data_IF_003751374326
#
_entry.id   IF_003751374326
#
_cell.length_a   1.000
_cell.length_b   1.000
_cell.length_c   1.000
_cell.angle_alpha   90.00
_cell.angle_beta   90.00
_cell.angle_gamma   90.00
#
_symmetry.space_group_name_H-M   'P 1'
#
loop_
_entity.id
_entity.type
_entity.pdbx_description
1 polymer ?
#
# COMPACT_ATOMS: atom_id res chain seq x y z
N UNK A 1 70.34 -45.72 -12.16
CA UNK A 1 71.73 -45.64 -11.35
C UNK A 1 71.57 -43.96 -11.39
N UNK A 2 71.33 -44.06 -10.15
CA UNK A 2 70.98 -42.55 -9.13
C UNK A 2 72.09 -41.41 -9.66
N UNK A 3 71.76 -40.68 -9.46
CA UNK A 3 72.65 -39.20 -10.38
C UNK A 3 73.61 -38.73 -8.93
N UNK A 4 73.11 -39.02 -8.03
CA UNK A 4 74.01 -38.94 -6.62
C UNK A 4 75.03 -40.00 -6.61
N UNK A 5 75.51 -40.77 -7.60
CA UNK A 5 76.68 -41.90 -7.76
C UNK A 5 77.47 -41.74 -8.43
N UNK A 6 77.39 -40.32 -9.40
CA UNK A 6 78.23 -39.49 -10.24
C UNK A 6 79.00 -39.01 -9.51
N UNK A 7 78.39 -37.83 -8.81
CA UNK A 7 78.67 -37.03 -7.82
C UNK A 7 79.79 -37.62 -6.72
N UNK A 8 78.96 -38.62 -5.57
CA UNK A 8 80.26 -38.97 -4.83
C UNK A 8 80.80 -39.78 -5.61
N UNK A 9 80.98 -40.33 -7.20
CA UNK A 9 82.43 -40.62 -7.42
C UNK A 9 83.18 -39.82 -7.62
N UNK A 10 82.52 -38.26 -8.33
CA UNK A 10 83.33 -37.14 -8.31
C UNK A 10 84.10 -36.63 -7.26
N UNK A 11 83.32 -36.51 -5.99
CA UNK A 11 84.02 -36.16 -5.14
C UNK A 11 85.08 -36.79 -4.22
N UNK A 12 84.97 -38.20 -4.59
CA UNK A 12 85.95 -39.29 -3.60
C UNK A 12 86.97 -39.94 -5.11
N UNK A 13 87.05 -39.37 -5.87
CA UNK A 13 87.91 -39.97 -7.23
C UNK A 13 89.67 -39.91 -6.67
N UNK A 14 89.75 -41.45 -5.95
CA UNK A 14 91.25 -41.15 -6.23
C UNK A 14 91.68 -41.87 -7.32
N UNK A 15 92.80 -41.38 -8.19
CA UNK A 15 93.28 -42.09 -9.18
C UNK A 15 94.47 -42.48 -8.91
N UNK A 16 94.90 -43.46 -9.88
CA UNK A 16 96.22 -44.28 -9.27
C UNK A 16 97.29 -43.43 -10.60
N UNK A 17 98.46 -42.75 -9.56
CA UNK A 17 99.71 -42.29 -9.96
C UNK A 17 100.46 -43.20 -11.26
N UNK A 18 100.77 -43.75 -12.98
CA UNK A 18 101.77 -43.93 -13.15
C UNK A 18 103.01 -42.99 -13.81
N UNK A 19 104.40 -43.35 -13.59
CA UNK A 19 104.86 -42.69 -14.33
C UNK A 19 105.74 -41.00 -15.05
N UNK A 20 104.50 -40.33 -14.51
CA UNK A 20 104.32 -38.94 -14.81
C UNK A 20 102.62 -38.45 -14.54
N UNK A 21 102.10 -39.07 -14.17
CA UNK A 21 100.73 -38.48 -14.45
C UNK A 21 99.52 -39.68 -13.55
N UNK A 22 98.11 -39.01 -13.94
CA UNK A 22 97.36 -40.21 -13.44
C UNK A 22 96.96 -40.87 -14.22
N UNK A 23 96.29 -42.52 -13.92
CA UNK A 23 96.00 -43.43 -15.07
C UNK A 23 95.12 -43.04 -16.37
N UNK A 24 95.58 -42.46 -17.00
CA UNK A 24 94.53 -42.27 -18.17
C UNK A 24 93.07 -43.48 -18.14
N UNK A 25 93.55 -44.47 -18.39
CA UNK A 25 91.68 -45.43 -17.92
C UNK A 25 91.11 -45.03 -17.15
N UNK A 26 91.24 -44.67 -16.05
CA UNK A 26 90.42 -44.54 -15.17
C UNK A 26 90.18 -43.28 -14.71
N UNK A 27 90.49 -42.10 -15.68
CA UNK A 27 90.14 -40.86 -15.69
C UNK A 27 89.19 -40.56 -17.22
N UNK A 28 89.19 -41.67 -18.19
CA UNK A 28 88.81 -42.23 -18.70
C UNK A 28 87.26 -42.60 -18.69
N UNK A 29 87.11 -43.59 -17.86
CA UNK A 29 85.86 -44.15 -17.14
C UNK A 29 85.15 -43.42 -16.62
N UNK A 30 85.77 -42.55 -15.73
CA UNK A 30 84.97 -41.32 -15.08
C UNK A 30 84.12 -40.25 -15.89
N UNK A 31 84.96 -39.84 -16.97
CA UNK A 31 84.53 -39.22 -17.72
C UNK A 31 83.08 -39.77 -18.92
N UNK A 32 83.58 -40.41 -18.74
CA UNK A 32 82.17 -41.69 -19.78
C UNK A 32 81.36 -41.96 -18.67
N UNK A 33 81.43 -42.03 -17.86
CA UNK A 33 80.22 -41.82 -16.52
C UNK A 33 79.37 -40.65 -16.50
N UNK A 34 80.48 -39.71 -16.07
CA UNK A 34 79.74 -37.93 -16.12
C UNK A 34 78.92 -37.77 -17.58
N UNK A 35 79.52 -38.18 -18.38
CA UNK A 35 78.75 -37.57 -19.85
C UNK A 35 77.52 -38.25 -20.35
N UNK A 36 77.38 -39.84 -19.68
CA UNK A 36 76.34 -40.16 -19.69
C UNK A 36 75.14 -39.90 -18.36
N UNK A 37 76.05 -39.43 -17.19
CA UNK A 37 74.79 -38.87 -16.58
C UNK A 37 74.32 -37.61 -16.19
N UNK A 38 75.18 -36.83 -17.22
CA UNK A 38 74.71 -35.33 -18.24
C UNK A 38 73.59 -35.64 -18.99
N UNK A 39 73.94 -36.80 -19.56
CA UNK A 39 73.12 -37.19 -20.62
C UNK A 39 71.20 -37.71 -20.77
N UNK A 40 71.55 -38.19 -18.91
CA UNK A 40 70.69 -38.56 -18.54
C UNK A 40 69.64 -37.44 -17.99
N UNK A 41 70.38 -36.61 -17.32
CA UNK A 41 69.44 -35.46 -16.43
C UNK A 41 69.01 -34.69 -17.90
N UNK A 42 69.95 -34.32 -18.76
CA UNK A 42 69.49 -33.52 -19.46
C UNK A 42 67.90 -34.12 -20.47
N UNK A 43 67.79 -35.43 -20.33
CA UNK A 43 66.62 -35.98 -20.90
C UNK A 43 65.51 -36.23 -20.12
N UNK A 44 66.00 -36.39 -18.98
CA UNK A 44 65.32 -35.94 -17.37
C UNK A 44 64.38 -34.66 -17.47
N UNK A 45 65.31 -33.97 -17.26
CA UNK A 45 64.86 -32.12 -17.26
C UNK A 45 63.99 -32.09 -18.86
N UNK A 46 64.36 -32.50 -19.87
CA UNK A 46 63.13 -32.54 -20.80
C UNK A 46 62.06 -32.98 -21.29
N UNK A 47 62.20 -34.22 -20.41
CA UNK A 47 60.80 -35.03 -20.15
C UNK A 47 60.06 -34.42 -18.69
N UNK A 48 60.79 -33.81 -18.06
CA UNK A 48 60.19 -32.82 -16.90
C UNK A 48 59.63 -31.93 -17.40
N UNK A 49 60.46 -31.12 -18.49
CA UNK A 49 59.92 -29.87 -19.29
C UNK A 49 58.46 -30.08 -20.27
N UNK A 50 58.01 -31.14 -20.85
CA UNK A 50 57.53 -31.90 -21.60
C UNK A 50 56.27 -31.63 -20.87
N UNK A 51 56.45 -32.62 -19.21
CA UNK A 51 55.44 -32.96 -18.79
C UNK A 51 54.92 -31.54 -18.05
N UNK A 52 55.39 -30.96 -18.14
CA UNK A 52 55.00 -29.11 -17.17
C UNK A 52 53.88 -28.22 -17.88
N UNK A 53 54.78 -28.63 -19.45
CA UNK A 53 54.29 -27.85 -20.82
C UNK A 53 52.27 -28.35 -20.87
N UNK A 54 52.45 -29.46 -20.66
CA UNK A 54 51.30 -30.52 -20.90
C UNK A 54 50.41 -30.25 -19.63
N UNK A 55 50.84 -29.83 -18.70
CA UNK A 55 49.91 -29.63 -17.48
C UNK A 55 49.37 -28.14 -17.60
N UNK A 56 50.32 -27.52 -18.18
CA UNK A 56 49.35 -26.21 -17.92
C UNK A 56 48.69 -25.75 -19.74
N UNK A 57 49.04 -26.75 -20.58
CA UNK A 57 48.23 -26.92 -21.83
C UNK A 57 46.97 -27.80 -21.19
N UNK A 58 46.65 -28.57 -20.57
CA UNK A 58 45.48 -29.37 -19.99
C UNK A 58 44.89 -27.87 -18.55
N UNK A 59 45.04 -27.48 -18.07
CA UNK A 59 44.96 -25.97 -17.13
C UNK A 59 44.07 -25.45 -18.13
N UNK A 60 44.95 -24.98 -19.40
CA UNK A 60 43.83 -23.84 -20.06
C UNK A 60 43.02 -24.41 -20.64
N UNK A 61 42.83 -25.68 -21.25
CA UNK A 61 41.89 -26.44 -21.96
C UNK A 61 40.77 -26.55 -20.60
N UNK A 62 40.97 -26.67 -19.10
CA UNK A 62 39.85 -26.49 -18.94
C UNK A 62 39.14 -25.21 -18.16
N UNK A 63 39.94 -23.98 -18.19
CA UNK A 63 40.12 -22.96 -17.64
C UNK A 63 39.03 -21.86 -18.61
N UNK A 64 39.34 -22.20 -20.21
CA UNK A 64 38.69 -21.10 -21.17
C UNK A 64 37.29 -21.31 -20.95
N UNK A 65 36.88 -23.03 -21.05
CA UNK A 65 35.35 -22.67 -20.59
C UNK A 65 34.93 -22.42 -19.25
N UNK A 66 35.46 -22.15 -18.66
CA UNK A 66 35.12 -21.55 -17.02
C UNK A 66 34.87 -20.15 -16.89
N UNK A 67 35.58 -19.34 -18.27
CA UNK A 67 36.34 -17.95 -18.18
C UNK A 67 34.70 -17.47 -19.06
N UNK A 68 34.45 -18.49 -20.51
CA UNK A 68 33.62 -18.32 -21.25
C UNK A 68 32.13 -18.18 -20.36
N UNK A 69 31.75 -19.30 -19.52
CA UNK A 69 30.70 -19.33 -19.30
C UNK A 69 30.67 -18.22 -18.23
N UNK A 70 31.28 -17.88 -17.37
CA UNK A 70 31.78 -16.52 -16.43
C UNK A 70 31.52 -15.50 -17.27
N UNK A 71 31.75 -15.53 -18.46
CA UNK A 71 31.34 -13.92 -18.86
C UNK A 71 30.07 -14.06 -19.42
N UNK A 72 29.58 -15.11 -19.94
CA UNK A 72 28.24 -15.24 -20.66
C UNK A 72 27.52 -15.18 -19.38
N UNK A 73 27.58 -15.62 -17.77
CA UNK A 73 26.38 -15.77 -16.81
C UNK A 73 26.79 -14.01 -16.35
N UNK A 74 27.65 -13.38 -16.80
CA UNK A 74 27.97 -11.90 -15.97
C UNK A 74 27.08 -11.12 -17.34
N UNK A 75 27.18 -11.56 -18.40
CA UNK A 75 26.36 -10.69 -19.40
C UNK A 75 24.31 -10.89 -19.25
N UNK A 76 24.17 -12.30 -18.97
CA UNK A 76 22.83 -12.17 -18.87
C UNK A 76 22.64 -11.86 -17.41
N UNK A 77 23.32 -11.61 -16.49
CA UNK A 77 22.92 -11.15 -15.05
C UNK A 77 23.03 -9.58 -15.14
N UNK A 78 23.47 -8.39 -16.22
CA UNK A 78 23.62 -7.08 -16.87
C UNK A 78 22.47 -7.21 -17.21
N UNK A 79 21.86 -7.79 -18.23
CA UNK A 79 20.57 -7.81 -18.62
C UNK A 79 19.80 -8.14 -18.10
N UNK A 80 19.15 -9.22 -16.79
CA UNK A 80 18.59 -8.88 -16.25
C UNK A 80 18.25 -8.07 -15.60
N UNK A 81 19.91 -7.10 -15.01
CA UNK A 81 19.46 -6.20 -13.66
C UNK A 81 18.58 -5.09 -14.52
N UNK A 82 19.38 -4.60 -15.93
CA UNK A 82 18.47 -3.77 -17.03
C UNK A 82 16.98 -4.00 -16.74
N UNK A 83 16.87 -5.17 -17.33
CA UNK A 83 15.11 -4.79 -17.74
C UNK A 83 14.50 -5.35 -16.43
N UNK A 84 14.85 -5.50 -15.40
CA UNK A 84 14.88 -5.53 -13.74
C UNK A 84 14.20 -3.85 -13.63
N UNK A 85 15.32 -3.11 -13.52
CA UNK A 85 15.39 -1.68 -13.68
C UNK A 85 14.00 -0.97 -14.93
N UNK A 86 14.39 -1.32 -15.74
CA UNK A 86 13.27 -0.92 -16.73
C UNK A 86 11.56 -1.05 -15.96
N UNK A 87 11.35 -2.59 -15.76
CA UNK A 87 9.68 -2.77 -15.41
C UNK A 87 9.89 -1.99 -14.18
N UNK A 88 10.67 -1.42 -13.21
CA UNK A 88 10.32 -1.11 -11.79
C UNK A 88 10.27 0.72 -12.38
N UNK A 89 11.34 1.36 -13.56
CA UNK A 89 10.36 2.58 -13.54
C UNK A 89 9.21 2.57 -14.90
N UNK A 90 9.25 1.53 -15.23
CA UNK A 90 7.85 1.62 -15.80
C UNK A 90 6.26 1.43 -15.21
N UNK A 91 6.96 0.46 -13.30
CA UNK A 91 5.53 0.36 -12.79
C UNK A 91 4.97 1.18 -12.04
N UNK A 92 6.58 2.50 -11.62
CA UNK A 92 6.89 3.72 -11.01
C UNK A 92 5.34 4.40 -11.73
N UNK A 93 6.18 4.50 -12.80
CA UNK A 93 5.49 5.69 -13.65
C UNK A 93 4.06 5.22 -13.69
N UNK A 94 3.45 4.36 -14.00
CA UNK A 94 2.25 3.79 -14.50
C UNK A 94 1.40 4.28 -13.08
N UNK A 95 1.96 3.52 -11.25
CA UNK A 95 1.29 3.94 -10.22
C UNK A 95 1.50 5.53 -10.14
N UNK A 96 2.38 6.17 -10.34
CA UNK A 96 2.03 7.72 -10.16
C UNK A 96 0.72 7.92 -11.20
N UNK A 97 0.61 7.61 -12.27
CA UNK A 97 -0.35 7.93 -13.65
C UNK A 97 -2.17 7.74 -12.98
N UNK A 98 -1.94 6.47 -12.53
CA UNK A 98 -3.05 6.25 -12.14
C UNK A 98 -3.62 6.93 -10.52
N UNK A 99 -2.50 7.37 -9.18
CA UNK A 99 -2.40 7.75 -8.60
C UNK A 99 -2.89 9.43 -8.86
N UNK A 100 -2.67 10.22 -9.38
CA UNK A 100 -3.33 11.28 -10.37
C UNK A 100 -4.44 11.24 -10.86
N UNK A 101 -4.98 10.48 -11.42
CA UNK A 101 -6.05 10.29 -12.72
C UNK A 101 -6.84 10.05 -11.51
N UNK A 102 -6.84 9.00 -10.31
CA UNK A 102 -7.71 9.24 -9.34
C UNK A 102 -8.06 10.02 -8.49
N UNK A 103 -6.87 10.84 -8.03
CA UNK A 103 -6.84 12.37 -7.23
C UNK A 103 -7.68 13.14 -8.07
N UNK A 104 -7.75 12.74 -9.97
CA UNK A 104 -8.45 14.10 -10.03
C UNK A 104 -10.14 13.91 -9.79
N UNK A 105 -10.37 12.42 -9.99
CA UNK A 105 -11.61 11.54 -9.87
C UNK A 105 -12.17 12.12 -8.53
N UNK A 106 -11.59 11.98 -7.52
CA UNK A 106 -12.00 12.06 -5.98
C UNK A 106 -12.11 13.54 -5.63
N UNK A 107 -11.40 14.45 -6.00
CA UNK A 107 -11.19 16.13 -6.28
C UNK A 107 -12.83 16.62 -6.97
N UNK A 108 -13.04 15.47 -8.00
CA UNK A 108 -14.12 15.75 -8.63
C UNK A 108 -15.55 15.64 -8.25
N UNK A 109 -15.92 14.28 -7.64
CA UNK A 109 -16.91 13.65 -6.97
C UNK A 109 -16.87 14.51 -5.83
N UNK A 110 -15.68 14.65 -4.64
CA UNK A 110 -16.01 15.45 -3.77
C UNK A 110 -17.00 16.74 -3.99
N UNK A 111 -16.28 17.74 -5.20
CA UNK A 111 -17.02 18.65 -5.50
C UNK A 111 -18.88 18.82 -5.83
N UNK A 112 -18.96 17.71 -6.48
CA UNK A 112 -19.80 17.41 -7.48
C UNK A 112 -20.86 17.39 -6.27
N UNK A 113 -20.76 16.16 -5.06
CA UNK A 113 -21.01 16.47 -3.83
C UNK A 113 -21.98 16.96 -3.26
N UNK A 114 -20.53 18.29 -2.87
CA UNK A 114 -20.63 19.24 -2.05
C UNK A 114 -21.80 20.04 -3.03
N UNK A 115 -21.80 20.56 -4.18
CA UNK A 115 -22.81 21.58 -4.65
C UNK A 115 -24.09 20.57 -4.60
N UNK A 116 -24.14 19.24 -4.79
CA UNK A 116 -25.55 18.68 -4.66
C UNK A 116 -26.33 18.40 -3.29
N UNK A 117 -25.22 18.44 -2.30
CA UNK A 117 -25.37 18.69 -0.94
C UNK A 117 -25.89 20.85 -0.52
N UNK A 118 -25.55 21.50 -0.88
CA UNK A 118 -25.41 22.95 -1.18
C UNK A 118 -27.04 23.28 -1.68
N UNK A 119 -27.04 22.72 -2.97
CA UNK A 119 -28.57 22.61 -3.43
C UNK A 119 -29.85 22.43 -3.03
N UNK A 120 -29.40 21.23 -2.18
CA UNK A 120 -30.48 20.23 -1.44
C UNK A 120 -30.28 21.35 -0.07
N UNK A 121 -30.12 21.66 0.02
CA UNK A 121 -30.48 22.30 1.87
C UNK A 121 -31.14 23.87 1.65
N UNK A 122 -30.46 24.14 0.10
CA UNK A 122 -31.54 25.53 0.24
C UNK A 122 -32.53 25.02 -0.68
N UNK A 123 -33.63 23.89 -1.22
CA UNK A 123 -34.54 23.71 -1.02
C UNK A 123 -35.03 23.07 0.43
N UNK A 124 -34.19 22.82 0.89
CA UNK A 124 -34.82 22.45 2.42
C UNK A 124 -35.73 23.83 3.00
N UNK A 125 -34.63 24.61 2.84
CA UNK A 125 -34.17 26.27 3.16
C UNK A 125 -36.02 26.88 2.90
N UNK A 126 -36.21 27.04 1.39
CA UNK A 126 -37.20 27.60 0.98
C UNK A 126 -38.33 26.59 1.53
N UNK A 127 -37.84 25.37 1.28
CA UNK A 127 -39.70 24.46 1.93
C UNK A 127 -39.95 24.70 3.37
N UNK A 128 -39.25 25.28 3.95
CA UNK A 128 -39.07 25.20 5.55
C UNK A 128 -39.44 26.50 5.98
N UNK A 129 -39.13 27.79 5.07
CA UNK A 129 -39.85 29.30 4.90
C UNK A 129 -41.07 29.52 4.76
N UNK A 130 -41.37 28.36 3.81
CA UNK A 130 -43.09 28.58 2.72
C UNK A 130 -43.84 27.64 3.93
N UNK A 131 -43.20 26.57 4.36
CA UNK A 131 -44.38 25.88 5.60
C UNK A 131 -44.07 26.88 6.98
N UNK A 132 -43.27 27.76 7.19
CA UNK A 132 -43.49 29.16 8.43
C UNK A 132 -44.68 29.92 7.76
N UNK A 133 -44.25 30.29 6.84
CA UNK A 133 -45.16 31.52 6.10
C UNK A 133 -46.56 30.86 6.29
N UNK A 134 -46.98 29.88 5.89
CA UNK A 134 -48.44 29.37 5.64
C UNK A 134 -48.85 28.53 7.36
N UNK A 135 -47.73 28.47 8.33
CA UNK A 135 -48.52 28.50 9.72
C UNK A 135 -48.96 29.87 10.39
N UNK A 136 -47.97 30.86 9.72
CA UNK A 136 -48.25 32.22 10.47
C UNK A 136 -49.36 32.76 9.96
N UNK A 137 -50.34 32.43 8.80
CA UNK A 137 -51.27 32.73 8.29
C UNK A 137 -52.48 31.98 9.20
N UNK A 138 -52.27 30.86 8.94
CA UNK A 138 -53.02 29.48 9.93
C UNK A 138 -53.33 30.49 11.50
N UNK A 139 -52.47 30.86 11.79
CA UNK A 139 -52.16 31.23 12.99
C UNK A 139 -53.20 32.60 13.41
N UNK A 140 -52.64 33.70 12.63
CA UNK A 140 -53.69 34.81 12.19
C UNK A 140 -55.08 34.30 12.10
N UNK A 141 -55.45 33.39 11.25
CA UNK A 141 -56.75 33.20 10.93
C UNK A 141 -57.47 32.62 12.08
N UNK A 142 -56.95 31.65 13.06
CA UNK A 142 -57.46 31.18 13.94
C UNK A 142 -57.60 32.52 15.38
N UNK A 143 -56.90 33.19 15.28
CA UNK A 143 -56.73 34.45 15.89
C UNK A 143 -58.17 35.13 15.70
N UNK A 144 -58.34 35.25 14.12
CA UNK A 144 -59.50 36.15 13.62
C UNK A 144 -60.78 35.47 14.45
N UNK A 145 -60.82 34.20 13.82
CA UNK A 145 -61.90 33.21 14.01
C UNK A 145 -62.07 33.54 15.49
N UNK A 146 -61.18 33.13 16.54
CA UNK A 146 -61.36 33.16 17.66
C UNK A 146 -62.29 34.65 18.37
N UNK A 147 -61.46 35.93 17.94
CA UNK A 147 -62.08 37.01 18.28
C UNK A 147 -63.41 37.00 17.49
N UNK A 148 -63.51 36.86 16.68
CA UNK A 148 -65.09 36.44 15.64
C UNK A 148 -66.13 35.95 16.53
N UNK A 149 -65.62 35.18 17.01
CA UNK A 149 -66.73 34.02 18.61
C UNK A 149 -66.56 34.96 19.89
N UNK A 150 -65.87 35.40 20.32
CA UNK A 150 -65.72 36.20 21.75
C UNK A 150 -66.92 37.47 21.16
N UNK A 151 -66.39 38.16 20.06
CA UNK A 151 -67.65 39.41 20.10
C UNK A 151 -68.75 38.89 20.05
N UNK A 152 -69.32 37.94 18.80
CA UNK A 152 -70.46 37.20 18.68
C UNK A 152 -70.94 37.08 20.08
N UNK A 153 -70.50 35.90 20.98
CA UNK A 153 -71.15 36.04 22.62
C UNK A 153 -70.91 37.03 23.18
N UNK A 154 -70.10 38.06 23.06
CA UNK A 154 -70.07 39.13 24.12
C UNK A 154 -71.39 40.17 23.32
N UNK A 155 -72.07 40.02 22.33
CA UNK A 155 -73.29 40.24 21.65
C UNK A 155 -74.48 39.54 21.88
N UNK A 156 -74.59 38.07 22.39
CA UNK A 156 -75.71 37.41 22.62
C UNK A 156 -75.63 37.45 24.06
N UNK A 157 -74.98 37.39 24.65
CA UNK A 157 -74.43 37.94 26.49
C UNK A 157 -75.52 39.31 26.65
N UNK A 158 -74.62 40.84 25.99
CA UNK A 158 -75.84 41.82 25.99
C UNK A 158 -76.69 41.60 25.58
N UNK A 159 -77.61 40.89 24.84
CA UNK A 159 -78.53 40.95 24.25
C UNK A 159 -79.89 39.98 25.25
N UNK A 160 -79.14 39.28 25.74
CA UNK A 160 -79.58 38.42 26.67
C UNK A 160 -79.84 38.68 28.08
N UNK A 161 -79.04 40.06 28.44
CA UNK A 161 -79.17 41.09 29.29
C UNK A 161 -80.75 42.17 29.35
N UNK A 162 -80.30 42.70 28.01
CA UNK A 162 -81.46 42.94 27.59
C UNK A 162 -82.30 43.07 27.93
N UNK A 163 -82.54 41.34 26.97
CA UNK A 163 -84.51 40.55 27.33
C UNK A 163 -84.19 40.59 28.78
N UNK A 164 -84.04 40.43 29.69
CA UNK A 164 -83.64 40.14 31.24
C UNK A 164 -83.81 41.25 31.70
N UNK A 165 -83.32 42.57 31.37
CA UNK A 165 -83.65 43.62 31.85
C UNK A 165 -85.06 43.88 31.54
N UNK A 166 -85.92 43.94 30.15
CA UNK A 166 -87.08 44.05 29.55
C UNK A 166 -88.21 43.01 30.57
N UNK A 167 -87.79 42.00 30.59
CA UNK A 167 -89.05 41.09 31.64
C UNK A 167 -88.60 41.05 33.06
N UNK A 168 -88.01 41.66 33.49
CA UNK A 168 -87.67 42.41 34.90
C UNK A 168 -88.22 43.79 35.28
N UNK A 169 -88.91 44.89 33.79
CA UNK A 169 -89.46 45.80 34.14
C UNK A 169 -91.30 44.83 33.61
N UNK A 170 -91.54 44.10 32.98
CA UNK A 170 -93.00 43.63 32.61
C UNK A 170 -93.03 41.95 33.11
N UNK A 171 -92.07 42.28 34.61
CA UNK A 171 -92.44 40.78 35.33
C UNK A 171 -92.48 41.01 36.79
N UNK A 172 -93.23 42.58 37.30
CA UNK A 172 -93.75 43.01 38.72
C UNK A 172 -94.76 42.40 38.79
N UNK A 173 -95.30 41.18 38.35
CA UNK A 173 -96.20 40.52 39.26
C UNK A 173 -96.60 39.21 39.00
N UNK A 174 -96.98 38.65 39.53
CA UNK A 174 -96.81 36.90 39.72
C UNK A 174 -95.54 35.86 39.89
N UNK A 175 -94.72 35.44 40.93
CA UNK A 175 -94.29 33.97 40.92
C UNK A 175 -95.16 33.07 40.91
N UNK A 176 -94.63 31.81 41.17
CA UNK A 176 -94.39 31.00 42.20
C UNK A 176 -93.42 29.83 41.62
N UNK A 177 -93.22 29.00 42.47
CA UNK A 177 -92.19 28.18 42.78
C UNK A 177 -92.36 26.36 42.04
N UNK A 178 -91.17 26.28 41.07
CA UNK A 178 -90.80 24.92 41.67
C UNK A 178 -89.65 24.12 41.41
N UNK A 179 -89.30 23.93 42.31
CA UNK A 179 -88.02 22.64 42.89
C UNK A 179 -88.03 21.62 41.85
N UNK A 180 -87.06 21.18 41.21
CA UNK A 180 -86.48 19.62 41.23
C UNK A 180 -85.35 19.42 40.83
N UNK A 181 -84.34 18.74 42.06
CA UNK A 181 -83.22 18.68 42.04
C UNK A 181 -82.89 17.25 41.24
N UNK A 182 -81.50 17.38 41.10
CA UNK A 182 -80.74 16.45 40.90
C UNK A 182 -80.48 16.08 39.08
N UNK A 183 -79.00 16.03 38.94
CA UNK A 183 -78.47 14.37 38.94
C UNK A 183 -76.75 15.12 37.58
N UNK A 184 -76.02 14.55 38.64
CA UNK A 184 -74.26 14.89 37.71
C UNK A 184 -73.56 13.37 37.85
N UNK A 185 -72.58 13.48 37.35
CA UNK A 185 -71.65 13.14 36.17
C UNK A 185 -71.25 11.93 35.84
N UNK A 186 -71.14 11.53 34.74
CA UNK A 186 -69.76 10.78 33.93
C UNK A 186 -69.76 10.39 32.16
N UNK A 187 -68.26 10.57 31.87
CA UNK A 187 -68.33 9.05 31.23
C UNK A 187 -67.50 9.77 29.33
N UNK A 188 -66.37 9.77 29.30
CA UNK A 188 -65.74 9.68 28.31
C UNK A 188 -65.22 10.21 26.63
N UNK A 189 -64.28 10.01 26.07
CA UNK A 189 -62.89 9.51 26.38
C UNK A 189 -62.04 10.43 25.68
N UNK A 190 -60.73 10.33 25.91
CA UNK A 190 -59.75 10.49 24.98
C UNK A 190 -59.56 9.42 23.98
N UNK A 191 -58.66 9.96 23.00
CA UNK A 191 -58.26 9.27 22.07
C UNK A 191 -56.53 9.88 22.12
N UNK A 192 -55.79 10.10 22.43
CA UNK A 192 -54.30 10.39 21.58
C UNK A 192 -53.81 9.02 20.85
N UNK A 193 -53.62 8.74 19.48
CA UNK A 193 -52.23 8.14 18.98
C UNK A 193 -51.95 8.96 17.91
N UNK A 194 -50.66 9.41 17.42
CA UNK A 194 -49.89 8.92 18.11
C UNK A 194 -49.35 7.18 16.76
N UNK A 195 -48.65 7.66 15.59
CA UNK A 195 -47.79 7.22 15.45
C UNK A 195 -46.96 8.37 13.68
#
# INVERSE_FOLDING_TARGET
MDTGDILHALDDADFNTKMRGYDPFEVDELLDRAAQAIKSLRSDLKSASDRADMAEARLEAELEPAREARTEAEGELSAAGAESRQIRAEAEEEAERIREAAEVEIRKAVDDGRRELIAETRDLVMARDAARDDMDMDERQVLAHRDRILSAVSDLTRLAESLGAGTREQGAESGDTTRVDGWDPAGASESGRGL
#
